data_IF_031189636427
#
_entry.id   IF_031189636427
#
_cell.length_a   1.000
_cell.length_b   1.000
_cell.length_c   1.000
_cell.angle_alpha   90.00
_cell.angle_beta   90.00
_cell.angle_gamma   90.00
#
_symmetry.space_group_name_H-M   'P 1'
#
loop_
_entity.id
_entity.type
_entity.pdbx_description
1 polymer ?
#
# COMPACT_ATOMS: atom_id res chain seq x y z
N UNK A 1 -25.27 -31.76 12.62
CA UNK A 1 -23.89 -30.91 13.57
C UNK A 1 -23.43 -30.12 12.43
N UNK A 2 -23.35 -29.16 12.20
CA UNK A 2 -22.30 -28.31 11.64
C UNK A 2 -20.62 -27.93 12.21
N UNK A 3 -20.06 -28.66 11.41
CA UNK A 3 -18.66 -29.16 11.39
C UNK A 3 -17.94 -27.51 12.09
N UNK A 4 -17.47 -27.73 13.04
CA UNK A 4 -16.36 -26.31 13.47
C UNK A 4 -16.26 -25.23 12.43
N UNK A 5 -17.16 -24.10 12.01
CA UNK A 5 -16.69 -23.20 11.17
C UNK A 5 -15.14 -22.52 12.07
N UNK A 6 -14.13 -23.01 11.80
CA UNK A 6 -12.97 -22.31 11.95
C UNK A 6 -12.81 -21.16 10.75
N UNK A 7 -13.43 -20.00 11.26
CA UNK A 7 -12.62 -18.58 10.94
C UNK A 7 -11.74 -17.95 11.34
N UNK A 8 -10.55 -18.80 10.95
CA UNK A 8 -9.09 -17.88 11.61
C UNK A 8 -8.25 -17.82 10.45
N UNK A 9 -8.88 -17.53 9.24
CA UNK A 9 -8.32 -17.22 8.17
C UNK A 9 -7.98 -15.72 8.06
N UNK A 10 -8.47 -14.67 8.76
CA UNK A 10 -8.23 -13.49 8.64
C UNK A 10 -8.32 -12.58 10.02
N UNK A 11 -7.12 -12.85 10.53
CA UNK A 11 -6.73 -11.97 11.96
C UNK A 11 -6.99 -10.52 11.98
N UNK A 12 -7.96 -10.12 12.67
CA UNK A 12 -7.86 -8.90 12.72
C UNK A 12 -7.38 -8.08 12.97
N UNK A 13 -6.35 -7.76 11.67
CA UNK A 13 -5.13 -7.23 12.28
C UNK A 13 -3.73 -7.45 11.15
N UNK A 14 -4.05 -8.08 10.04
CA UNK A 14 -3.51 -8.20 8.61
C UNK A 14 -2.98 -7.12 8.31
N UNK A 15 -1.71 -7.46 7.83
CA UNK A 15 -0.90 -6.25 7.31
C UNK A 15 -1.60 -5.35 6.58
N UNK A 16 -1.44 -3.69 7.52
CA UNK A 16 -2.51 -2.89 6.48
C UNK A 16 -1.46 -2.32 5.12
N UNK A 17 -2.22 -2.78 4.10
CA UNK A 17 -1.34 -1.80 2.80
C UNK A 17 -1.74 -0.71 2.41
N UNK A 18 -0.92 0.31 2.26
CA UNK A 18 -1.53 1.79 1.59
C UNK A 18 -0.90 1.44 0.17
N UNK A 19 -1.84 2.39 -0.74
CA UNK A 19 -1.30 2.46 -1.92
C UNK A 19 -0.75 3.95 -1.98
N UNK A 20 0.76 4.17 -2.09
CA UNK A 20 1.00 5.35 -2.37
C UNK A 20 0.99 5.77 -3.42
N UNK A 21 0.30 7.07 -4.37
CA UNK A 21 0.44 7.40 -5.53
C UNK A 21 1.42 8.87 -5.51
N UNK A 22 2.62 8.44 -6.11
CA UNK A 22 3.43 9.51 -6.63
C UNK A 22 3.43 9.91 -8.17
N UNK A 23 3.21 11.44 -7.76
CA UNK A 23 3.31 12.25 -8.94
C UNK A 23 4.91 12.54 -9.47
N UNK A 24 5.30 12.13 -10.65
CA UNK A 24 6.86 12.16 -11.45
C UNK A 24 6.60 13.11 -12.24
N UNK A 25 7.17 14.14 -12.02
CA UNK A 25 7.59 14.93 -13.58
C UNK A 25 8.32 14.88 -14.59
N UNK A 26 7.87 14.56 -15.65
CA UNK A 26 8.43 14.26 -17.07
C UNK A 26 8.77 15.43 -17.41
N UNK A 27 9.87 15.18 -18.36
CA UNK A 27 10.62 15.85 -19.33
C UNK A 27 9.84 17.14 -20.13
N UNK A 28 8.54 16.82 -20.68
CA UNK A 28 7.81 17.92 -21.24
C UNK A 28 7.05 18.95 -19.90
N UNK A 29 7.04 18.55 -19.07
CA UNK A 29 6.26 19.47 -17.84
C UNK A 29 4.91 18.69 -17.23
N UNK A 30 4.71 17.45 -17.58
CA UNK A 30 3.31 16.61 -17.05
C UNK A 30 3.83 15.90 -16.18
N UNK A 31 2.57 15.51 -15.25
CA UNK A 31 3.12 14.73 -14.17
C UNK A 31 2.07 13.09 -14.59
N UNK A 32 3.10 12.17 -14.01
CA UNK A 32 2.93 10.47 -14.65
C UNK A 32 3.04 10.52 -13.34
N UNK A 33 1.61 9.64 -13.27
CA UNK A 33 1.59 8.84 -11.57
C UNK A 33 1.36 7.32 -11.34
N UNK A 34 3.07 7.22 -10.57
CA UNK A 34 3.41 5.88 -10.45
C UNK A 34 2.43 5.22 -8.65
N UNK A 35 1.77 3.97 -8.92
CA UNK A 35 1.30 3.68 -8.03
C UNK A 35 2.12 2.55 -7.70
N UNK A 36 2.35 2.14 -5.67
CA UNK A 36 2.96 1.07 -5.59
C UNK A 36 2.01 1.02 -4.64
N UNK A 37 2.24 -0.45 -3.95
CA UNK A 37 1.45 -0.84 -2.67
C UNK A 37 2.50 -1.37 -1.46
N UNK A 38 2.76 -0.66 -0.05
CA UNK A 38 3.74 -0.58 0.87
C UNK A 38 2.68 -0.87 1.90
N UNK A 39 3.22 -1.35 3.24
CA UNK A 39 2.81 -1.25 4.00
C UNK A 39 2.67 -0.68 4.92
N UNK A 40 1.50 -0.16 5.83
CA UNK A 40 1.10 0.78 6.10
C UNK A 40 2.30 1.87 6.97
N UNK A 41 3.11 0.79 7.84
CA UNK A 41 4.48 1.67 8.34
C UNK A 41 5.87 2.32 7.63
N UNK A 42 5.58 1.81 6.21
CA UNK A 42 6.91 1.62 5.67
C UNK A 42 6.17 3.71 4.61
N UNK A 43 5.22 4.02 4.26
CA UNK A 43 4.42 4.20 3.96
C UNK A 43 5.28 6.03 3.99
N UNK A 44 5.76 6.33 5.29
CA UNK A 44 6.20 7.46 5.49
C UNK A 44 7.70 7.66 4.62
N UNK A 45 8.47 6.75 4.87
CA UNK A 45 9.75 6.41 4.42
C UNK A 45 9.66 6.30 2.59
N UNK A 46 8.25 5.06 2.60
CA UNK A 46 8.65 5.85 0.59
C UNK A 46 8.60 7.10 0.63
N UNK A 47 7.23 7.77 0.87
CA UNK A 47 7.34 9.50 0.40
C UNK A 47 8.27 10.32 0.97
N UNK A 48 9.06 10.13 1.94
CA UNK A 48 10.35 11.14 1.79
C UNK A 48 11.59 10.53 1.57
N UNK A 49 11.48 9.46 0.42
CA UNK A 49 12.61 9.05 -0.59
C UNK A 49 12.61 9.99 -1.73
N UNK A 50 13.31 11.38 -1.54
CA UNK A 50 13.21 12.31 -2.91
C UNK A 50 14.42 12.08 -3.57
N UNK A 51 13.79 11.01 -4.85
CA UNK A 51 14.40 11.34 -6.06
C UNK A 51 14.20 12.40 -6.85
#
# INVERSE_FOLDING_TARGET
MAKKVVATLKQPGGAKFAKVIRAVKNEKGGYTYKEEMVLEADVKDVLAKKN
#
